data_IF_091542136619
#
_entry.id   IF_091542136619
#
_cell.length_a   1.000
_cell.length_b   1.000
_cell.length_c   1.000
_cell.angle_alpha   90.00
_cell.angle_beta   90.00
_cell.angle_gamma   90.00
#
_symmetry.space_group_name_H-M   'P 1'
#
loop_
_entity.id
_entity.type
_entity.pdbx_description
1 polymer ?
#
# COMPACT_ATOMS: atom_id res chain seq x y z
N UNK A 1 -23.77 7.34 -12.20
CA UNK A 1 -23.43 7.36 -10.92
C UNK A 1 -24.60 7.95 -10.45
N UNK A 2 -25.33 6.93 -9.59
CA UNK A 2 -26.89 7.58 -9.26
C UNK A 2 -27.58 8.95 -8.27
N UNK A 3 -26.22 9.16 -7.31
CA UNK A 3 -26.38 9.82 -6.64
C UNK A 3 -25.39 10.92 -6.77
N UNK A 4 -25.58 12.03 -7.70
CA UNK A 4 -24.44 13.14 -7.36
C UNK A 4 -25.45 14.23 -6.15
N UNK A 5 -24.16 14.77 -5.49
CA UNK A 5 -24.06 15.12 -4.01
C UNK A 5 -24.35 16.47 -4.44
N UNK A 6 -25.50 17.23 -3.61
CA UNK A 6 -26.15 18.87 -3.48
C UNK A 6 -25.34 19.82 -3.48
N UNK A 7 -23.99 19.31 -2.69
CA UNK A 7 -23.12 20.55 -2.44
C UNK A 7 -21.86 19.99 -2.76
N UNK A 8 -21.02 20.44 -3.78
CA UNK A 8 -19.73 19.79 -4.91
C UNK A 8 -18.81 20.27 -2.94
N UNK A 9 -18.08 19.39 -2.68
CA UNK A 9 -16.97 19.97 -1.53
C UNK A 9 -15.67 20.92 -1.85
N UNK A 10 -15.51 21.76 -1.34
CA UNK A 10 -14.21 23.02 -1.84
C UNK A 10 -13.13 21.80 -2.24
N UNK A 11 -12.44 22.35 -3.22
CA UNK A 11 -11.00 21.45 -3.33
C UNK A 11 -10.34 21.26 -2.62
N UNK A 12 -10.06 22.53 -2.27
CA UNK A 12 -8.62 22.36 -0.72
C UNK A 12 -9.32 21.38 0.30
N UNK A 13 -10.67 21.67 0.47
CA UNK A 13 -11.18 20.57 1.84
C UNK A 13 -10.97 19.10 1.58
N UNK A 14 -11.40 18.82 -0.15
CA UNK A 14 -11.20 17.39 -0.32
C UNK A 14 -9.25 17.17 -0.46
N UNK A 15 -8.08 18.23 -0.40
CA UNK A 15 -7.14 17.70 -0.15
C UNK A 15 -6.74 17.91 0.89
N UNK A 16 -7.37 18.73 1.50
CA UNK A 16 -7.01 18.26 3.20
C UNK A 16 -7.75 17.39 3.85
N UNK A 17 -9.10 17.06 3.61
CA UNK A 17 -9.43 15.57 4.24
C UNK A 17 -8.67 14.38 3.44
N UNK A 18 -7.76 14.48 2.59
CA UNK A 18 -7.08 13.18 1.82
C UNK A 18 -5.69 13.43 2.77
N UNK A 19 -5.05 14.59 3.27
CA UNK A 19 -3.83 14.46 4.14
C UNK A 19 -4.04 14.59 5.40
N UNK A 20 -5.68 14.40 5.91
CA UNK A 20 -5.92 14.01 7.27
C UNK A 20 -7.64 14.01 7.62
N UNK A 21 -7.55 12.02 7.16
CA UNK A 21 -9.18 11.61 6.99
C UNK A 21 -10.23 12.19 8.34
N UNK A 22 -10.92 12.46 8.63
CA UNK A 22 -11.59 13.14 9.97
C UNK A 22 -12.02 11.90 10.85
N UNK A 23 -11.86 11.05 10.30
CA UNK A 23 -11.79 9.53 10.66
C UNK A 23 -10.98 9.06 11.63
N UNK A 24 -10.20 9.71 11.47
CA UNK A 24 -8.47 9.05 12.19
C UNK A 24 -7.95 7.89 10.93
N UNK A 25 -6.31 7.73 11.24
CA UNK A 25 -5.68 6.93 10.40
C UNK A 25 -6.39 5.34 10.78
N UNK A 26 -6.91 5.00 12.02
CA UNK A 26 -7.87 3.84 11.98
C UNK A 26 -8.85 3.70 11.06
N UNK A 27 -9.41 4.39 11.28
CA UNK A 27 -10.57 4.09 9.91
C UNK A 27 -10.05 4.39 8.76
N UNK A 28 -8.86 4.89 8.27
CA UNK A 28 -8.44 5.07 7.05
C UNK A 28 -7.78 3.49 7.15
N UNK A 29 -7.31 2.67 7.83
CA UNK A 29 -6.42 1.81 7.96
C UNK A 29 -7.74 0.78 7.76
N UNK A 30 -8.91 0.67 8.49
CA UNK A 30 -9.68 -0.17 8.55
C UNK A 30 -10.48 -0.40 7.00
N UNK A 31 -10.56 0.68 6.30
CA UNK A 31 -11.48 1.08 4.96
C UNK A 31 -10.65 0.34 3.94
N UNK A 32 -9.00 0.56 4.29
CA UNK A 32 -7.69 -0.24 3.53
C UNK A 32 -7.71 -1.38 3.29
N UNK A 33 -8.25 -2.00 4.47
CA UNK A 33 -7.98 -3.35 5.24
C UNK A 33 -9.08 -4.00 4.17
N UNK A 34 -10.38 -3.70 4.86
CA UNK A 34 -11.62 -3.65 4.02
C UNK A 34 -11.99 -3.75 2.58
N UNK A 35 -11.15 -2.63 2.24
CA UNK A 35 -11.93 -2.93 0.73
C UNK A 35 -10.38 -3.51 0.09
N UNK A 36 -8.87 -4.01 0.97
CA UNK A 36 -8.04 -5.12 0.16
C UNK A 36 -8.61 -6.45 0.34
N UNK A 37 -9.74 -6.49 1.05
CA UNK A 37 -10.39 -7.63 1.18
C UNK A 37 -11.55 -8.11 0.25
N UNK A 38 -11.89 -7.02 -0.21
CA UNK A 38 -13.23 -6.94 -1.52
C UNK A 38 -12.39 -6.89 -2.82
N UNK A 39 -11.13 -7.01 -3.05
CA UNK A 39 -10.31 -6.49 -4.30
C UNK A 39 -10.67 -8.42 -5.31
N UNK A 40 -11.48 -8.10 -5.99
CA UNK A 40 -11.49 -9.24 -7.18
C UNK A 40 -10.27 -8.87 -8.11
N UNK A 41 -8.98 -9.07 -7.80
CA UNK A 41 -7.91 -8.91 -8.47
C UNK A 41 -7.02 -10.15 -8.75
N UNK A 42 -6.35 -10.10 -10.07
CA UNK A 42 -5.61 -11.78 -9.90
C UNK A 42 -4.14 -11.40 -8.79
N UNK A 43 -3.91 -12.50 -8.25
CA UNK A 43 -2.71 -12.37 -7.57
C UNK A 43 -1.49 -12.36 -7.69
N UNK A 44 -1.62 -12.24 -9.18
CA UNK A 44 0.08 -11.46 -10.05
C UNK A 44 -0.20 -9.96 -9.59
N UNK A 45 -1.29 -9.63 -10.36
CA UNK A 45 -1.47 -7.71 -10.37
C UNK A 45 -1.55 -7.65 -9.15
N UNK A 46 -1.85 -8.04 -8.16
CA UNK A 46 -1.81 -7.60 -6.27
C UNK A 46 0.12 -7.49 -6.30
N UNK A 47 0.99 -8.62 -6.55
CA UNK A 47 2.47 -9.12 -6.42
C UNK A 47 2.78 -7.82 -7.24
N UNK A 48 2.83 -7.64 -8.71
CA UNK A 48 3.10 -6.28 -9.32
C UNK A 48 2.59 -4.96 -8.65
N UNK A 49 1.87 -5.01 -7.93
CA UNK A 49 1.67 -3.82 -6.68
C UNK A 49 2.80 -3.56 -5.88
N UNK A 50 2.72 -4.66 -5.36
CA UNK A 50 3.88 -5.16 -4.21
C UNK A 50 5.27 -4.81 -4.17
N UNK A 51 5.57 -5.66 -5.71
CA UNK A 51 6.92 -5.35 -6.48
C UNK A 51 7.16 -4.10 -6.21
N UNK A 52 6.53 -2.99 -7.32
CA UNK A 52 6.33 -1.88 -7.60
C UNK A 52 6.42 -0.89 -6.20
N UNK A 53 5.75 -0.96 -4.74
CA UNK A 53 6.00 -0.64 -3.49
C UNK A 53 7.16 -0.80 -3.09
N UNK A 54 7.67 -2.06 -2.99
CA UNK A 54 9.05 -2.19 -2.67
C UNK A 54 10.41 -2.12 -3.00
N UNK A 55 10.23 -2.08 -4.49
CA UNK A 55 11.29 -1.16 -5.75
C UNK A 55 11.32 0.03 -4.69
N UNK A 56 10.25 1.02 -5.01
CA UNK A 56 10.41 2.49 -4.52
C UNK A 56 10.92 2.61 -3.01
N UNK A 57 11.02 1.70 -2.58
CA UNK A 57 11.40 2.24 -1.08
C UNK A 57 13.47 2.04 -1.17
N UNK A 58 13.75 1.53 -2.06
CA UNK A 58 15.52 1.58 -2.76
C UNK A 58 15.32 2.50 -3.50
N UNK A 59 14.35 3.49 -4.02
CA UNK A 59 15.04 4.75 -4.35
C UNK A 59 15.16 6.02 -3.27
N UNK A 60 15.55 7.16 -3.58
CA UNK A 60 15.73 8.18 -2.92
C UNK A 60 14.98 9.20 -2.70
N UNK A 61 13.42 9.01 -3.31
CA UNK A 61 12.77 9.69 -3.61
C UNK A 61 11.51 9.95 -2.17
N UNK A 62 12.22 10.15 -1.01
CA UNK A 62 11.32 10.28 0.63
C UNK A 62 10.17 11.03 0.32
N UNK A 63 9.17 11.11 0.79
CA UNK A 63 8.23 11.57 0.94
C UNK A 63 7.26 11.33 -0.39
N UNK A 64 7.93 11.36 -1.83
CA UNK A 64 7.41 10.85 -2.92
C UNK A 64 7.39 9.63 -3.35
N UNK A 65 7.31 8.51 -2.25
CA UNK A 65 7.57 7.42 -2.45
C UNK A 65 5.87 6.78 -2.98
N UNK A 66 4.73 7.02 -2.42
CA UNK A 66 3.34 6.95 -2.99
C UNK A 66 3.36 6.93 -4.49
N UNK A 67 3.89 8.09 -5.14
CA UNK A 67 3.51 9.24 -6.14
C UNK A 67 4.60 8.04 -7.09
N UNK A 68 5.83 7.83 -6.57
CA UNK A 68 6.52 6.62 -7.71
C UNK A 68 6.06 5.36 -7.51
N UNK A 69 5.73 4.75 -6.51
CA UNK A 69 4.96 3.68 -6.61
C UNK A 69 3.61 3.35 -7.19
N UNK A 70 2.81 4.71 -7.29
CA UNK A 70 1.66 4.55 -8.05
C UNK A 70 2.35 4.89 -9.58
N UNK A 71 2.97 5.29 -10.39
CA UNK A 71 3.35 5.42 -11.41
C UNK A 71 3.83 4.05 -11.88
N UNK A 72 5.20 3.43 -11.11
CA UNK A 72 5.69 2.35 -11.37
C UNK A 72 4.52 1.12 -11.28
N UNK A 73 3.68 1.16 -10.25
CA UNK A 73 2.19 0.02 -10.49
C UNK A 73 1.57 0.35 -11.54
N UNK A 74 1.37 1.65 -11.85
CA UNK A 74 0.30 1.82 -13.18
C UNK A 74 1.25 1.78 -14.29
N UNK A 75 2.58 1.27 -14.25
CA UNK A 75 2.95 1.52 -15.80
C UNK A 75 3.00 -0.47 -15.98
N UNK A 76 3.52 -1.10 -14.78
CA UNK A 76 3.23 -2.66 -14.90
C UNK A 76 1.58 -2.93 -14.89
N UNK A 77 0.79 -1.84 -14.70
CA UNK A 77 -0.52 -2.85 -14.69
C UNK A 77 -1.09 -3.54 -13.50
N UNK A 78 -0.04 -3.04 -12.44
CA UNK A 78 -0.12 -3.56 -10.91
C UNK A 78 -1.72 -3.03 -9.96
N UNK A 79 -2.12 -3.60 -9.40
CA UNK A 79 -2.97 -2.82 -8.30
C UNK A 79 -2.43 -1.71 -7.60
N UNK A 80 -2.34 -0.86 -7.62
CA UNK A 80 -2.19 0.76 -7.27
C UNK A 80 -2.34 0.42 -5.44
N UNK A 81 -3.05 0.21 -4.73
CA UNK A 81 -3.34 -0.30 -3.38
C UNK A 81 -2.35 -0.86 -2.91
N UNK A 82 -2.10 -2.44 -3.37
CA UNK A 82 -0.95 -2.99 -3.16
C UNK A 82 0.38 -2.51 -3.17
N UNK A 83 0.10 -1.46 -4.36
CA UNK A 83 1.51 -0.28 -4.07
C UNK A 83 1.84 0.44 -3.31
N UNK A 84 1.01 1.08 -2.63
CA UNK A 84 0.89 2.20 -1.45
C UNK A 84 1.33 1.26 -0.38
N UNK A 85 0.42 -0.10 -0.24
CA UNK A 85 0.72 -1.13 0.79
C UNK A 85 2.11 -1.15 0.73
N UNK A 86 2.51 -1.43 -0.72
CA UNK A 86 4.02 -1.91 -0.47
C UNK A 86 5.05 -1.27 -0.09
N UNK A 87 4.80 0.21 -0.25
CA UNK A 87 5.84 1.20 0.13
C UNK A 87 6.04 1.55 1.91
N UNK A 88 5.32 0.66 2.78
CA UNK A 88 5.18 0.44 4.30
C UNK A 88 6.33 -0.55 4.50
N UNK A 89 7.14 -1.11 3.23
CA UNK A 89 8.46 -1.91 3.50
C UNK A 89 9.16 -1.44 3.94
N UNK A 90 9.68 0.27 3.86
CA UNK A 90 10.25 1.25 4.23
C UNK A 90 9.90 1.84 5.40
N UNK A 91 10.66 1.14 6.25
CA UNK A 91 10.39 1.85 8.29
C UNK A 91 11.77 2.35 8.29
N UNK A 92 11.75 2.82 9.87
CA UNK A 92 12.89 3.94 9.95
C UNK A 92 14.29 2.73 9.94
N UNK A 93 13.94 1.26 10.54
CA UNK A 93 14.79 0.35 11.11
C UNK A 93 15.39 -0.43 9.50
N UNK A 94 14.31 -0.69 8.63
CA UNK A 94 14.82 -0.73 7.22
C UNK A 94 15.57 -0.12 6.31
N UNK A 95 15.41 1.44 6.24
CA UNK A 95 16.04 2.47 6.05
C UNK A 95 17.78 2.17 6.37
N UNK A 96 17.91 2.17 7.46
CA UNK A 96 19.49 2.03 7.07
C UNK A 96 20.01 0.97 6.59
N UNK A 97 19.42 -0.44 6.76
CA UNK A 97 20.21 -1.19 5.70
C UNK A 97 20.02 -1.14 4.29
N UNK A 98 18.72 -0.51 3.73
CA UNK A 98 18.51 -0.34 2.42
C UNK A 98 19.38 1.25 1.87
N UNK A 99 19.70 1.87 2.48
CA UNK A 99 20.24 3.20 2.89
C UNK A 99 22.07 2.65 2.54
N UNK A 100 22.71 2.03 3.39
CA UNK A 100 23.72 1.37 2.77
C UNK A 100 24.25 0.49 2.26
N UNK A 101 23.23 -0.39 1.89
CA UNK A 101 23.04 -1.46 0.43
C UNK A 101 23.31 -0.21 -0.83
N UNK A 102 22.27 0.50 -0.65
CA UNK A 102 22.15 1.26 -2.45
C UNK A 102 23.10 2.63 -2.41
N UNK A 103 23.75 2.59 -0.91
CA UNK A 103 24.90 3.85 -1.54
C UNK A 103 26.31 3.13 -1.77
N UNK A 104 26.69 1.77 -0.87
CA UNK A 104 27.28 1.03 -1.66
C UNK A 104 27.66 0.52 -3.20
N UNK A 105 26.19 -0.08 -3.10
CA UNK A 105 26.13 -0.31 -4.52
C UNK A 105 26.46 0.92 -5.78
N UNK A 106 25.47 2.23 -5.13
CA UNK A 106 25.79 3.76 -5.62
C UNK A 106 27.27 3.61 -6.62
N UNK A 107 27.82 3.91 -5.11
CA UNK A 107 29.52 4.48 -5.63
C UNK A 107 30.43 2.96 -5.97
N UNK A 108 30.02 1.60 -5.54
CA UNK A 108 30.75 0.63 -6.76
C UNK A 108 30.36 0.39 -8.15
N UNK A 109 29.12 1.17 -8.04
CA UNK A 109 28.76 1.23 -9.93
C UNK A 109 29.41 2.50 -10.82
N UNK A 110 29.45 3.71 -9.69
CA UNK A 110 30.09 5.12 -10.06
C UNK A 110 31.61 4.84 -10.26
N UNK A 111 32.30 4.02 -9.49
CA UNK A 111 33.55 4.22 -9.62
C UNK A 111 34.23 4.80 -8.05
N UNK A 112 33.30 5.36 -8.00
CA UNK A 112 33.56 6.43 -6.77
C UNK A 112 33.89 5.82 -4.89
N UNK A 113 34.58 6.66 -4.27
CA UNK A 113 34.02 5.88 -2.66
C UNK A 113 33.33 6.25 -1.92
N UNK A 114 32.79 5.63 -1.16
CA UNK A 114 31.40 6.30 -0.11
C UNK A 114 32.98 6.93 0.54
N UNK A 115 33.19 8.12 0.82
CA UNK A 115 33.96 8.99 1.45
C UNK A 115 33.17 9.14 3.08
N UNK A 116 34.33 7.94 3.60
CA UNK A 116 34.01 7.40 5.11
C UNK A 116 34.88 8.34 6.00
N UNK A 117 35.30 9.36 5.77
CA UNK A 117 35.81 10.21 6.70
C UNK A 117 35.94 11.88 6.03
N UNK A 118 35.31 12.71 6.64
CA UNK A 118 35.07 14.30 7.26
C UNK A 118 34.45 14.78 7.21
N UNK A 119 33.16 14.30 6.03
CA UNK A 119 31.76 15.77 6.63
C UNK A 119 30.45 14.27 6.26
N UNK A 120 30.00 14.77 8.03
CA UNK A 120 28.93 13.93 8.66
C UNK A 120 28.02 13.00 8.07
N UNK A 121 27.11 12.46 9.14
CA UNK A 121 26.61 11.14 9.01
C UNK A 121 25.56 11.41 8.12
N UNK A 122 24.96 10.27 7.07
CA UNK A 122 24.07 10.12 6.01
C UNK A 122 22.98 10.69 6.54
N UNK A 123 22.23 10.73 7.50
CA UNK A 123 21.35 11.89 8.39
C UNK A 123 21.78 13.20 8.59
N UNK A 124 23.00 13.60 8.38
CA UNK A 124 23.55 14.95 8.56
C UNK A 124 23.28 15.42 7.61
N UNK A 125 23.64 15.00 6.53
CA UNK A 125 23.62 15.59 4.59
C UNK A 125 22.24 15.52 4.55
N UNK A 126 21.26 14.78 5.05
CA UNK A 126 19.58 14.79 4.64
C UNK A 126 18.98 16.16 5.71
N UNK A 127 19.42 15.98 6.84
CA UNK A 127 19.47 17.49 7.78
C UNK A 127 19.56 18.51 6.83
N UNK A 128 20.73 18.82 6.61
CA UNK A 128 21.64 20.31 5.79
C UNK A 128 21.03 20.74 4.38
N UNK A 129 20.81 19.14 3.46
CA UNK A 129 19.85 19.69 2.51
C UNK A 129 18.46 20.14 2.86
N UNK A 130 17.61 19.75 3.61
CA UNK A 130 16.21 19.93 4.19
C UNK A 130 16.44 21.45 5.14
N UNK A 131 17.53 21.58 5.71
CA UNK A 131 17.69 23.47 6.28
C UNK A 131 17.98 23.75 4.69
N UNK A 132 18.40 23.76 3.87
CA UNK A 132 19.10 24.49 2.85
C UNK A 132 17.83 25.02 1.77
N UNK A 133 17.12 23.78 1.83
CA UNK A 133 15.53 24.05 0.87
C UNK A 133 14.46 24.63 1.97
N UNK A 134 14.28 24.41 3.41
CA UNK A 134 13.41 25.57 3.82
C UNK A 134 13.97 26.82 3.77
N UNK A 135 14.99 27.00 4.73
CA UNK A 135 16.03 28.32 4.41
C UNK A 135 15.55 29.30 2.92
N UNK A 136 15.59 28.37 1.83
CA UNK A 136 15.64 29.04 0.99
C UNK A 136 14.10 29.40 0.08
N UNK A 137 13.07 28.41 0.62
CA UNK A 137 11.55 28.80 0.82
C UNK A 137 11.17 30.31 1.24
N UNK A 138 11.87 30.64 2.62
CA UNK A 138 12.10 31.79 3.72
C UNK A 138 12.89 32.76 2.69
N UNK A 139 13.67 32.45 2.00
CA UNK A 139 14.05 33.53 1.49
C UNK A 139 13.55 34.63 0.11
N UNK A 140 12.71 33.51 -0.45
CA UNK A 140 11.69 33.95 -1.26
C UNK A 140 10.62 35.24 -0.67
N UNK A 141 10.22 35.13 0.50
CA UNK A 141 9.58 36.43 1.01
C UNK A 141 10.30 37.32 2.18
N UNK A 142 11.46 36.73 1.96
CA UNK A 142 12.74 38.04 3.39
C UNK A 142 13.61 38.02 2.21
N UNK A 143 14.09 39.19 2.49
CA UNK A 143 15.30 39.67 1.71
C UNK A 143 17.30 39.03 1.87
N UNK A 144 16.78 37.32 2.86
CA UNK A 144 17.74 36.64 2.89
C UNK A 144 18.28 36.00 1.23
N UNK A 145 19.79 35.96 1.30
CA UNK A 145 20.19 35.32 0.01
C UNK A 145 20.15 33.98 0.05
N UNK A 146 19.89 32.98 -1.08
CA UNK A 146 19.40 31.77 -1.15
C UNK A 146 20.87 31.10 -1.38
N UNK A 147 21.28 29.79 -0.49
CA UNK A 147 22.72 29.25 -0.72
C UNK A 147 21.89 27.65 -0.65
N UNK A 148 22.85 27.18 -1.96
CA UNK A 148 22.16 25.81 -3.02
C UNK A 148 23.50 24.90 -2.11
N UNK A 149 23.90 25.39 -1.41
CA UNK A 149 25.47 24.26 -1.14
C UNK A 149 25.20 23.15 -0.83
N UNK A 150 24.48 22.75 0.32
CA UNK A 150 23.91 21.23 0.90
C UNK A 150 23.44 20.82 0.26
N UNK A 151 22.30 21.38 -0.75
CA UNK A 151 21.79 20.78 -1.93
C UNK A 151 22.78 20.11 -2.75
N UNK A 152 23.40 20.84 -3.41
CA UNK A 152 24.49 20.31 -4.25
C UNK A 152 25.22 18.79 -4.08
N UNK A 153 26.02 19.11 -2.30
CA UNK A 153 26.13 18.20 -1.74
C UNK A 153 25.71 16.93 -1.64
N UNK A 154 24.57 17.16 -1.49
CA UNK A 154 23.43 16.23 -0.92
C UNK A 154 22.89 15.21 -2.28
N UNK A 155 23.20 16.60 -3.55
CA UNK A 155 22.77 15.53 -4.55
C UNK A 155 24.02 14.74 -5.56
N UNK A 156 25.27 14.93 -5.33
CA UNK A 156 26.13 14.67 -5.71
C UNK A 156 26.75 13.72 -4.73
N UNK A 157 26.80 13.78 -3.41
CA UNK A 157 27.11 12.54 -2.84
C UNK A 157 25.77 11.20 -2.14
N UNK A 158 24.26 12.30 -2.16
CA UNK A 158 23.86 11.09 -1.25
C UNK A 158 22.88 10.95 -2.39
N UNK A 159 21.78 11.44 -3.06
CA UNK A 159 21.07 11.53 -4.06
C UNK A 159 21.09 10.79 -5.41
N UNK A 160 22.37 11.27 -6.30
CA UNK A 160 22.90 10.30 -7.48
C UNK A 160 23.46 8.83 -7.62
N UNK A 161 24.50 8.76 -6.34
CA UNK A 161 25.05 7.41 -5.88
C UNK A 161 23.55 6.49 -5.47
N UNK A 162 22.72 6.93 -4.44
CA UNK A 162 21.55 5.88 -4.12
C UNK A 162 20.72 5.67 -5.50
N UNK A 163 20.40 6.75 -6.28
CA UNK A 163 19.60 6.37 -6.94
C UNK A 163 19.74 5.38 -8.29
N UNK A 164 21.47 5.46 -8.47
CA UNK A 164 22.14 4.55 -9.40
C UNK A 164 21.88 2.76 -8.58
N UNK A 165 22.76 3.12 -7.25
CA UNK A 165 22.69 1.97 -6.31
C UNK A 165 21.50 1.39 -5.86
N UNK A 166 20.47 1.97 -5.76
CA UNK A 166 19.12 1.49 -5.24
C UNK A 166 18.85 0.42 -6.40
N UNK A 167 18.57 0.45 -7.56
CA UNK A 167 18.19 -0.10 -8.39
C UNK A 167 18.61 -1.63 -8.57
N UNK A 168 19.59 -1.90 -8.63
CA UNK A 168 19.90 -3.69 -7.98
C UNK A 168 19.28 -4.10 -7.01
N UNK A 169 19.88 -3.46 -5.85
CA UNK A 169 18.97 -4.10 -4.50
C UNK A 169 17.48 -4.34 -4.69
N UNK A 170 17.23 -2.97 -4.95
CA UNK A 170 15.62 -2.80 -5.32
C UNK A 170 15.01 -4.31 -6.21
N UNK A 171 15.86 -4.16 -7.54
CA UNK A 171 15.09 -4.95 -8.21
C UNK A 171 15.11 -6.43 -7.85
N UNK A 172 16.13 -6.57 -7.05
CA UNK A 172 16.44 -8.14 -5.89
C UNK A 172 15.50 -8.43 -5.46
N UNK A 173 15.19 -7.54 -4.26
CA UNK A 173 13.86 -7.36 -2.70
C UNK A 173 12.43 -7.17 -3.93
N UNK A 174 12.27 -6.34 -4.49
CA UNK A 174 11.31 -6.43 -4.85
C UNK A 174 10.75 -7.91 -5.81
N UNK A 175 11.79 -8.50 -6.89
CA UNK A 175 11.19 -9.87 -7.80
C UNK A 175 11.09 -10.83 -6.40
N UNK A 176 12.31 -11.17 -5.45
CA UNK A 176 11.67 -12.01 -4.41
C UNK A 176 10.49 -11.71 -3.48
N UNK A 177 10.15 -10.24 -3.77
CA UNK A 177 9.03 -10.11 -2.75
C UNK A 177 7.64 -10.35 -3.86
N UNK A 178 7.45 -10.21 -5.19
CA UNK A 178 6.64 -10.67 -5.81
C UNK A 178 6.52 -12.35 -6.38
N UNK A 179 7.73 -13.36 -6.26
CA UNK A 179 7.54 -14.69 -5.81
C UNK A 179 7.14 -15.08 -4.68
N UNK A 180 7.40 -14.94 -3.63
CA UNK A 180 6.72 -15.01 -2.55
C UNK A 180 4.97 -14.25 -2.24
N UNK A 181 4.93 -13.33 -2.73
CA UNK A 181 3.59 -12.81 -2.83
C UNK A 181 2.46 -13.52 -3.05
N UNK A 182 2.72 -13.94 -4.58
CA UNK A 182 1.81 -14.66 -5.72
C UNK A 182 1.42 -15.91 -4.94
N UNK A 183 2.15 -17.01 -4.35
CA UNK A 183 1.87 -18.09 -3.97
C UNK A 183 0.79 -17.63 -2.52
N UNK A 184 1.14 -16.89 -1.59
CA UNK A 184 0.53 -16.67 -0.38
C UNK A 184 -0.64 -15.74 -0.94
N UNK A 185 -0.73 -14.90 -1.52
CA UNK A 185 -2.26 -14.71 -2.37
C UNK A 185 -3.38 -15.46 -2.91
N UNK A 186 -2.39 -16.37 -3.55
CA UNK A 186 -3.53 -17.91 -4.51
C UNK A 186 -3.92 -18.66 -2.92
N UNK A 187 -3.06 -18.85 -1.96
CA UNK A 187 -3.35 -19.19 -0.75
C UNK A 187 -4.60 -18.62 0.08
N UNK A 188 -4.60 -17.96 0.44
CA UNK A 188 -5.68 -16.60 0.79
C UNK A 188 -6.70 -16.38 0.04
N UNK A 189 -6.90 -16.38 -1.21
CA UNK A 189 -7.72 -16.14 -2.05
C UNK A 189 -8.86 -17.79 -2.34
N UNK A 190 -7.96 -18.93 -2.20
CA UNK A 190 -8.74 -19.92 -2.29
C UNK A 190 -8.93 -20.36 -1.11
N UNK A 191 -8.92 -19.86 0.09
CA UNK A 191 -9.27 -20.03 1.06
C UNK A 191 -10.13 -19.31 1.22
N UNK A 192 -10.06 -18.22 1.42
CA UNK A 192 -11.31 -16.85 2.05
C UNK A 192 -12.76 -17.77 0.57
N UNK A 193 -12.68 -18.09 -0.75
CA UNK A 193 -13.60 -18.88 -1.57
C UNK A 193 -14.04 -19.93 -1.62
N UNK A 194 -13.53 -21.03 -0.30
CA UNK A 194 -13.76 -21.63 0.47
C UNK A 194 -14.80 -21.90 1.49
N UNK A 195 -14.47 -20.62 2.42
CA UNK A 195 -14.85 -20.00 3.52
C UNK A 195 -16.58 -19.69 2.78
N UNK A 196 -16.35 -18.66 1.92
CA UNK A 196 -17.60 -18.12 1.48
C UNK A 196 -18.57 -19.30 0.84
N UNK A 197 -17.95 -20.22 -0.16
CA UNK A 197 -18.69 -21.25 -0.64
C UNK A 197 -19.32 -21.94 0.88
N UNK A 198 -18.34 -22.50 1.61
CA UNK A 198 -19.63 -23.57 3.14
C UNK A 198 -20.62 -22.55 3.27
N UNK A 199 -19.86 -21.25 3.86
CA UNK A 199 -21.21 -20.23 4.46
C UNK A 199 -22.64 -20.11 3.49
N UNK A 200 -22.07 -20.33 2.16
CA UNK A 200 -23.49 -20.53 1.38
C UNK A 200 -24.25 -21.61 1.32
N UNK A 201 -23.31 -22.73 1.62
CA UNK A 201 -23.89 -24.04 1.39
C UNK A 201 -24.83 -24.40 2.44
N UNK A 202 -24.31 -23.49 3.93
CA UNK A 202 -25.08 -23.84 5.42
C UNK A 202 -25.92 -22.99 4.78
N UNK A 203 -26.59 -21.90 4.78
CA UNK A 203 -27.25 -21.47 4.29
C UNK A 203 -28.02 -21.77 3.74
N UNK A 204 -28.65 -22.69 2.69
CA UNK A 204 -29.05 -23.53 2.13
C UNK A 204 -29.66 -24.62 2.23
N UNK A 205 -28.46 -25.20 3.54
CA UNK A 205 -28.99 -26.52 4.20
C UNK A 205 -29.98 -25.99 5.33
N UNK A 206 -29.84 -24.93 6.00
CA UNK A 206 -30.77 -24.13 6.98
C UNK A 206 -32.01 -23.77 6.40
N UNK A 207 -32.53 -23.23 5.52
CA UNK A 207 -33.05 -22.86 4.45
C UNK A 207 -33.88 -24.27 3.90
N UNK A 208 -33.58 -24.97 3.48
CA UNK A 208 -34.04 -26.31 3.24
C UNK A 208 -34.87 -27.15 4.57
N UNK A 209 -34.04 -27.54 5.79
CA UNK A 209 -34.54 -27.95 6.62
C UNK A 209 -36.00 -27.15 7.46
N UNK A 210 -36.01 -25.77 7.29
CA UNK A 210 -37.00 -25.05 7.41
C UNK A 210 -38.59 -25.28 6.77
N UNK A 211 -37.48 -25.40 5.46
CA UNK A 211 -38.82 -25.52 4.32
C UNK A 211 -39.53 -26.55 4.58
N UNK A 212 -38.75 -28.46 4.99
CA UNK A 212 -39.13 -29.57 5.45
C UNK A 212 -39.88 -29.47 6.73
N UNK A 213 -39.46 -28.56 7.61
CA UNK A 213 -40.31 -28.51 9.03
C UNK A 213 -41.61 -27.93 8.84
N UNK A 214 -41.70 -27.03 7.70
CA UNK A 214 -43.15 -26.31 8.00
C UNK A 214 -43.51 -27.08 7.14
N UNK A 215 -43.41 -28.14 5.99
CA UNK A 215 -44.28 -28.75 5.06
C UNK A 215 -44.57 -30.23 6.02
N UNK A 216 -44.21 -30.45 6.70
CA UNK A 216 -44.00 -31.48 7.85
C UNK A 216 -45.51 -31.70 8.69
N UNK A 217 -45.04 -30.08 9.52
CA UNK A 217 -45.81 -29.82 10.46
C UNK A 217 -47.71 -29.45 9.75
N UNK A 218 -47.83 -29.08 8.36
CA UNK A 218 -48.79 -28.27 7.67
C UNK A 218 -49.21 -29.71 6.98
N UNK A 219 -48.67 -31.06 6.86
CA UNK A 219 -48.92 -32.24 6.89
C UNK A 219 -49.88 -33.15 7.88
N UNK A 220 -49.24 -32.89 9.30
CA UNK A 220 -49.89 -33.48 10.46
C UNK A 220 -50.76 -32.90 10.66
N UNK A 221 -50.91 -31.49 10.29
CA UNK A 221 -52.32 -30.16 10.57
C UNK A 221 -53.25 -30.95 9.77
N UNK A 222 -52.90 -31.83 8.58
CA UNK A 222 -54.05 -32.12 7.54
C UNK A 222 -54.31 -33.50 8.79
N UNK A 223 -53.72 -34.44 8.92
CA UNK A 223 -53.88 -35.52 9.29
C UNK A 223 -54.44 -35.76 10.46
N UNK A 224 -54.49 -34.65 11.80
CA UNK A 224 -54.77 -34.40 12.61
C UNK A 224 -56.78 -34.31 12.46
N UNK A 225 -56.98 -33.41 11.85
CA UNK A 225 -58.20 -32.88 10.98
C UNK A 225 -59.02 -33.79 9.90
N UNK A 226 -58.76 -35.38 9.75
CA UNK A 226 -58.99 -35.85 8.70
C UNK A 226 -59.47 -37.08 10.30
N UNK A 227 -59.02 -37.16 11.50
CA UNK A 227 -59.41 -37.89 12.55
C UNK A 227 -60.39 -37.39 13.76
N UNK A 228 -60.94 -36.51 13.29
CA UNK A 228 -61.60 -35.64 14.41
C UNK A 228 -62.86 -35.05 13.64
N UNK A 229 -63.64 -35.80 12.38
CA UNK A 229 -64.38 -35.44 11.96
C UNK A 229 -65.71 -36.70 12.12
N UNK A 230 -65.38 -38.13 12.37
CA UNK A 230 -66.16 -38.78 12.74
C UNK A 230 -66.41 -39.35 14.14
N UNK A 231 -67.56 -38.74 14.91
CA UNK A 231 -67.91 -38.32 15.99
C UNK A 231 -69.72 -37.65 15.91
#
# INVERSE_FOLDING_TARGET
>A
MIFKRRDPKPTLRAMAEFMWPRGGWTRAFHYVKHRMRRLPDTPERIARGIWAGVFTTFTPFYGLHFIVAALISRLMRGNLLAALMGTFFGNPLTYVPIGISSLSMGHWILGTTMVEGENRSFGGKFFDAGHDLLGNVVAIFTSREMDWTGLAVFWREVFYPYLIGGIVPGMICATIAYYLSVPLLRAYQKRRSGVIKAKFEALKKKAAAKAEAKRSAERSLREGKDHGGTR
#
